data_IF_708152926640
#
_entry.id   IF_708152926640
#
_cell.length_a   1.000
_cell.length_b   1.000
_cell.length_c   1.000
_cell.angle_alpha   90.00
_cell.angle_beta   90.00
_cell.angle_gamma   90.00
#
_symmetry.space_group_name_H-M   'P 1'
#
loop_
_entity.id
_entity.type
_entity.pdbx_description
1 polymer ?
#
# COMPACT_ATOMS: atom_id res chain seq x y z
N UNK A 1 14.14 26.43 -57.91
CA UNK A 1 13.16 27.67 -57.62
C UNK A 1 12.18 27.66 -56.42
N UNK A 2 12.55 27.97 -55.43
CA UNK A 2 12.43 29.43 -55.08
C UNK A 2 11.04 28.88 -54.31
N UNK A 3 10.87 29.92 -52.95
CA UNK A 3 11.37 30.48 -52.15
C UNK A 3 10.48 30.69 -50.49
N UNK A 4 10.95 30.72 -49.54
CA UNK A 4 11.23 31.65 -48.44
C UNK A 4 9.86 32.20 -47.72
N UNK A 5 9.94 31.76 -46.52
CA UNK A 5 10.49 32.96 -45.87
C UNK A 5 9.60 32.47 -44.46
N UNK A 6 10.49 32.44 -43.00
CA UNK A 6 10.95 33.47 -42.61
C UNK A 6 10.24 34.79 -41.44
N UNK A 7 9.84 34.71 -40.50
CA UNK A 7 9.87 35.97 -39.81
C UNK A 7 10.14 35.39 -38.62
N UNK A 8 10.96 35.45 -37.38
CA UNK A 8 11.83 36.40 -36.76
C UNK A 8 11.01 36.96 -35.95
N UNK A 9 11.13 36.83 -34.73
CA UNK A 9 11.64 37.84 -33.63
C UNK A 9 11.27 39.25 -33.25
N UNK A 10 10.63 39.51 -32.08
CA UNK A 10 11.05 40.81 -31.82
C UNK A 10 10.68 40.74 -29.63
N UNK A 11 11.57 40.45 -28.65
CA UNK A 11 12.73 41.20 -28.09
C UNK A 11 11.97 42.43 -27.06
N UNK A 12 11.95 42.27 -25.90
CA UNK A 12 12.13 43.97 -25.59
C UNK A 12 12.65 43.35 -24.12
N UNK A 13 13.71 43.88 -23.79
CA UNK A 13 14.83 44.55 -22.89
C UNK A 13 13.99 45.75 -21.92
N UNK A 14 13.93 45.49 -20.66
CA UNK A 14 13.98 47.21 -20.13
C UNK A 14 14.73 46.79 -18.83
N UNK A 15 15.96 47.80 -19.29
CA UNK A 15 16.72 48.33 -18.16
C UNK A 15 15.86 49.53 -17.43
N UNK A 16 16.16 49.50 -15.70
CA UNK A 16 16.03 50.31 -15.19
C UNK A 16 16.48 50.65 -14.23
N UNK A 17 17.80 51.99 -14.07
CA UNK A 17 18.81 52.55 -13.42
C UNK A 17 18.87 52.47 -11.95
N UNK A 18 20.11 52.23 -11.41
CA UNK A 18 20.73 52.80 -10.05
C UNK A 18 20.88 54.23 -9.91
N UNK A 19 20.24 54.71 -8.54
CA UNK A 19 20.74 55.71 -8.03
C UNK A 19 20.68 55.32 -6.65
N UNK A 20 22.64 55.40 -6.60
CA UNK A 20 22.60 55.71 -5.40
C UNK A 20 22.30 57.06 -4.37
N UNK A 21 22.16 57.25 -3.48
CA UNK A 21 22.44 58.61 -2.43
C UNK A 21 23.22 58.00 -1.25
N UNK A 22 24.30 58.59 -0.99
CA UNK A 22 25.11 58.23 0.35
C UNK A 22 25.12 59.64 0.64
N UNK A 23 24.04 59.42 2.39
CA UNK A 23 24.99 60.08 3.38
C UNK A 23 24.82 59.92 4.80
N UNK A 24 25.61 59.69 5.34
CA UNK A 24 26.52 59.75 6.79
C UNK A 24 25.68 59.68 8.44
N UNK A 25 26.43 59.45 8.88
CA UNK A 25 26.87 59.20 10.19
C UNK A 25 25.47 59.65 11.33
N UNK A 26 25.36 58.43 12.06
CA UNK A 26 24.79 59.38 13.66
C UNK A 26 24.93 57.89 14.67
N UNK A 27 25.87 57.99 15.49
CA UNK A 27 25.99 56.58 16.53
C UNK A 27 24.72 56.31 17.62
N UNK A 28 24.11 55.93 17.84
CA UNK A 28 23.34 55.22 18.64
C UNK A 28 23.00 53.49 18.60
N UNK A 29 23.46 53.12 19.68
CA UNK A 29 23.51 51.71 20.21
C UNK A 29 22.29 51.40 20.45
N UNK A 30 21.36 50.86 20.15
CA UNK A 30 20.43 50.02 19.88
C UNK A 30 19.74 49.25 19.08
N UNK A 31 20.69 47.41 19.20
CA UNK A 31 20.16 46.56 18.23
C UNK A 31 19.15 46.00 18.30
N UNK A 32 17.89 46.12 17.43
CA UNK A 32 16.73 45.47 17.39
C UNK A 32 16.74 44.09 17.63
N UNK A 33 16.14 43.42 17.73
CA UNK A 33 16.38 41.77 17.51
C UNK A 33 15.91 41.42 16.25
N UNK A 34 15.93 40.76 15.47
CA UNK A 34 15.77 40.49 13.96
C UNK A 34 14.36 39.75 14.04
N UNK A 35 13.54 40.38 13.16
CA UNK A 35 12.13 39.67 12.78
C UNK A 35 12.31 38.77 12.23
N UNK A 36 11.24 37.39 12.88
CA UNK A 36 11.70 36.31 12.05
C UNK A 36 11.14 36.58 10.57
N UNK A 37 12.11 36.29 9.81
CA UNK A 37 11.74 35.78 8.14
C UNK A 37 10.50 35.63 7.74
N UNK A 38 9.03 36.66 6.94
CA UNK A 38 8.03 36.12 6.46
C UNK A 38 8.20 34.60 6.17
N UNK A 39 7.68 33.93 6.41
CA UNK A 39 6.89 32.77 6.24
C UNK A 39 6.72 32.65 4.73
N UNK A 40 7.57 31.61 3.37
CA UNK A 40 7.27 31.95 2.30
C UNK A 40 5.89 31.69 1.86
N UNK A 41 5.14 32.73 1.13
CA UNK A 41 3.77 32.30 0.69
C UNK A 41 3.14 31.24 -0.09
N UNK A 42 2.51 30.75 0.85
CA UNK A 42 2.10 29.38 0.00
C UNK A 42 1.66 29.07 -1.70
N UNK A 43 2.75 28.53 -2.18
CA UNK A 43 2.60 28.32 -3.48
C UNK A 43 1.60 27.94 -3.96
N UNK A 44 1.14 28.80 -5.27
CA UNK A 44 -0.44 28.90 -5.56
C UNK A 44 -0.53 27.38 -6.09
N UNK A 45 -1.94 26.88 -5.35
CA UNK A 45 -2.25 25.43 -5.56
C UNK A 45 -2.24 25.50 -6.86
N UNK A 46 -1.88 24.52 -7.59
CA UNK A 46 -1.68 23.92 -9.08
C UNK A 46 -3.02 23.95 -9.77
N UNK A 47 -3.52 24.84 -10.69
CA UNK A 47 -4.74 24.95 -11.37
C UNK A 47 -5.05 23.24 -11.90
N UNK A 48 -6.54 23.20 -10.86
CA UNK A 48 -6.90 21.84 -11.74
C UNK A 48 -7.85 22.04 -12.97
N UNK A 49 -6.59 20.99 -13.74
CA UNK A 49 -6.96 20.77 -14.94
C UNK A 49 -8.20 19.97 -15.04
N UNK A 50 -9.12 20.14 -15.07
CA UNK A 50 -10.27 19.01 -15.29
C UNK A 50 -9.71 18.43 -16.50
N UNK A 51 -9.63 17.12 -16.07
CA UNK A 51 -9.24 16.22 -17.16
C UNK A 51 -10.29 16.31 -18.00
N UNK A 52 -10.31 16.40 -19.25
CA UNK A 52 -11.38 16.04 -20.39
C UNK A 52 -11.59 14.71 -20.34
N UNK A 53 -13.10 14.53 -19.82
CA UNK A 53 -13.28 13.13 -19.30
C UNK A 53 -13.69 11.82 -20.53
N UNK A 54 -13.22 12.33 -21.95
CA UNK A 54 -12.97 12.34 -23.60
C UNK A 54 -14.42 11.28 -24.37
N UNK A 55 -15.74 11.52 -23.18
CA UNK A 55 -16.85 11.44 -24.10
C UNK A 55 -17.59 12.37 -24.20
N UNK A 56 -18.25 12.28 -25.02
CA UNK A 56 -19.24 13.20 -25.41
C UNK A 56 -20.24 13.11 -24.53
N UNK A 57 -20.71 13.84 -24.08
CA UNK A 57 -22.49 14.24 -23.41
C UNK A 57 -23.15 13.58 -24.09
N UNK A 58 -23.51 12.65 -23.38
CA UNK A 58 -24.94 11.56 -24.26
C UNK A 58 -25.82 12.29 -24.78
N UNK A 59 -26.17 12.09 -25.93
CA UNK A 59 -26.56 13.69 -27.30
C UNK A 59 -28.22 12.98 -26.74
N UNK A 60 -28.62 11.51 -26.50
CA UNK A 60 -29.93 11.16 -26.37
C UNK A 60 -30.38 10.94 -24.79
N UNK A 61 -29.98 11.79 -24.05
CA UNK A 61 -30.72 12.35 -22.39
C UNK A 61 -32.28 12.81 -22.66
N UNK A 62 -32.81 12.00 -22.13
CA UNK A 62 -34.44 12.60 -22.32
C UNK A 62 -34.55 13.93 -21.21
N UNK A 63 -34.43 15.10 -22.05
CA UNK A 63 -34.53 16.36 -21.75
C UNK A 63 -35.66 16.78 -20.73
N UNK A 64 -36.67 16.18 -20.42
CA UNK A 64 -37.54 16.22 -19.39
C UNK A 64 -37.18 15.80 -17.86
N UNK A 65 -36.02 14.70 -17.89
CA UNK A 65 -35.58 13.98 -16.72
C UNK A 65 -34.77 14.95 -16.06
N UNK A 66 -34.96 14.99 -15.06
CA UNK A 66 -33.76 15.96 -14.62
C UNK A 66 -32.75 14.98 -13.14
N UNK A 67 -33.10 14.17 -13.43
CA UNK A 67 -31.88 13.66 -12.74
C UNK A 67 -31.79 12.01 -13.40
N UNK A 68 -30.47 11.34 -13.57
CA UNK A 68 -30.51 10.25 -14.12
C UNK A 68 -28.44 10.22 -13.89
N UNK A 69 -28.18 8.77 -14.17
CA UNK A 69 -27.00 8.11 -14.18
C UNK A 69 -26.82 7.49 -15.76
N UNK A 70 -25.92 7.98 -16.63
CA UNK A 70 -25.71 7.55 -17.70
C UNK A 70 -24.16 6.72 -17.74
N UNK A 71 -23.97 5.89 -18.24
CA UNK A 71 -22.52 5.08 -18.82
C UNK A 71 -22.89 4.62 -19.70
N UNK A 72 -21.37 4.03 -20.67
CA UNK A 72 -20.71 3.46 -21.51
C UNK A 72 -20.03 2.18 -21.09
N UNK A 73 -20.58 0.86 -21.55
CA UNK A 73 -20.13 -0.32 -21.18
C UNK A 73 -20.03 -1.35 -22.40
N UNK A 74 -19.11 -2.39 -22.06
CA UNK A 74 -18.94 -3.07 -22.77
C UNK A 74 -19.56 -4.54 -22.84
N UNK A 75 -20.39 -4.05 -21.59
CA UNK A 75 -21.31 -5.68 -21.07
C UNK A 75 -22.13 -6.20 -21.51
N UNK A 76 -22.88 -6.91 -22.50
CA UNK A 76 -24.58 -6.99 -22.82
C UNK A 76 -25.48 -6.97 -21.86
N UNK A 77 -24.91 -7.47 -20.66
CA UNK A 77 -25.99 -7.26 -19.66
C UNK A 77 -25.13 -7.24 -17.78
N UNK A 78 -25.77 -6.96 -17.07
CA UNK A 78 -25.72 -6.69 -15.91
C UNK A 78 -26.49 -6.91 -14.60
N UNK A 79 -25.69 -7.42 -13.57
CA UNK A 79 -26.88 -7.26 -11.88
C UNK A 79 -26.14 -5.46 -11.67
N UNK A 80 -27.34 -4.95 -11.31
CA UNK A 80 -27.24 -3.84 -10.79
C UNK A 80 -28.13 -3.08 -9.69
N UNK A 81 -27.80 -2.75 -8.53
CA UNK A 81 -28.25 -2.80 -7.21
C UNK A 81 -28.67 -1.01 -7.18
N UNK A 82 -30.11 -0.86 -7.26
CA UNK A 82 -30.28 0.85 -7.30
C UNK A 82 -31.57 0.88 -6.06
N UNK A 83 -31.22 2.34 -5.32
CA UNK A 83 -32.32 2.73 -4.63
C UNK A 83 -31.98 3.83 -4.91
N UNK A 84 -33.87 4.40 -5.22
CA UNK A 84 -34.29 6.02 -5.51
C UNK A 84 -35.35 6.54 -4.82
N UNK A 85 -35.38 7.66 -4.79
CA UNK A 85 -36.28 8.33 -4.40
C UNK A 85 -37.71 8.48 -5.36
N UNK A 86 -38.31 7.70 -5.14
CA UNK A 86 -39.49 7.84 -5.88
C UNK A 86 -39.33 6.44 -6.95
N UNK A 87 -39.89 7.08 -8.12
CA UNK A 87 -40.33 5.84 -9.45
C UNK A 87 -39.16 6.20 -10.39
N UNK A 88 -38.52 5.43 -11.47
CA UNK A 88 -37.39 5.85 -12.40
C UNK A 88 -38.11 4.47 -13.04
N UNK A 89 -36.97 4.74 -14.56
CA UNK A 89 -37.06 3.83 -15.21
C UNK A 89 -35.74 3.70 -16.13
N UNK A 90 -34.83 3.01 -16.63
CA UNK A 90 -33.82 2.61 -17.64
C UNK A 90 -33.93 2.51 -19.19
N UNK A 91 -33.23 3.52 -20.02
CA UNK A 91 -33.21 3.59 -21.24
C UNK A 91 -32.32 2.54 -22.00
N UNK A 92 -32.45 1.15 -21.81
CA UNK A 92 -31.70 -0.03 -22.33
C UNK A 92 -31.04 0.26 -24.08
N UNK A 93 -31.64 1.29 -24.60
CA UNK A 93 -31.12 1.40 -26.23
C UNK A 93 -30.95 2.44 -26.16
N UNK A 94 -30.76 3.42 -25.72
CA UNK A 94 -30.36 4.69 -25.45
C UNK A 94 -30.86 5.33 -26.62
N UNK A 95 -32.11 5.88 -26.43
CA UNK A 95 -32.90 6.03 -27.48
C UNK A 95 -33.25 7.50 -26.79
N UNK A 96 -33.56 7.87 -25.98
CA UNK A 96 -34.17 9.14 -24.84
C UNK A 96 -35.48 8.96 -24.84
N UNK A 97 -35.99 7.91 -24.89
CA UNK A 97 -37.72 7.73 -24.74
C UNK A 97 -38.00 6.07 -24.39
N UNK A 98 -39.05 6.21 -23.63
CA UNK A 98 -39.36 5.14 -22.72
C UNK A 98 -40.59 4.23 -23.57
N UNK A 99 -39.82 2.87 -23.52
CA UNK A 99 -40.12 2.10 -24.80
C UNK A 99 -41.28 1.40 -23.90
N UNK A 100 -41.83 0.56 -24.19
CA UNK A 100 -42.64 -0.67 -23.76
C UNK A 100 -42.09 -1.58 -22.98
N UNK A 101 -40.90 -1.57 -23.50
CA UNK A 101 -40.15 -3.10 -22.14
C UNK A 101 -39.60 -2.36 -21.33
N UNK A 102 -39.30 -0.59 -21.23
CA UNK A 102 -38.57 -0.06 -20.52
C UNK A 102 -39.45 0.61 -19.57
N UNK A 103 -40.26 -0.53 -18.10
CA UNK A 103 -41.51 0.52 -17.68
C UNK A 103 -40.77 1.15 -16.42
N UNK A 104 -41.70 2.16 -16.39
CA UNK A 104 -41.54 2.79 -14.94
C UNK A 104 -41.52 2.10 -13.84
N UNK A 105 -40.49 1.86 -12.97
CA UNK A 105 -40.36 0.82 -11.91
C UNK A 105 -39.85 1.96 -10.26
N UNK A 106 -40.16 0.84 -9.03
CA UNK A 106 -40.01 1.60 -7.88
C UNK A 106 -38.26 0.80 -7.92
N UNK A 107 -36.97 1.81 -7.29
CA UNK A 107 -35.97 0.85 -7.28
C UNK A 107 -35.54 0.65 -5.33
N UNK A 108 -35.56 0.00 -5.10
CA UNK A 108 -35.51 -1.35 -3.92
C UNK A 108 -34.40 -2.03 -3.27
N UNK A 109 -33.63 -1.33 -3.58
CA UNK A 109 -32.59 -1.54 -2.60
C UNK A 109 -31.70 -3.29 -2.73
N UNK A 110 -32.53 -3.67 -4.50
CA UNK A 110 -32.55 -5.15 -4.42
C UNK A 110 -31.76 -5.65 -6.00
N UNK A 111 -30.97 -6.00 -5.91
CA UNK A 111 -30.05 -6.47 -7.38
C UNK A 111 -30.70 -6.80 -8.28
N UNK A 112 -31.01 -6.43 -9.17
CA UNK A 112 -31.99 -7.07 -10.79
C UNK A 112 -30.94 -7.18 -11.84
N UNK A 113 -30.89 -8.12 -12.99
CA UNK A 113 -30.67 -8.47 -14.18
C UNK A 113 -30.88 -7.21 -15.17
N UNK A 114 -30.06 -6.74 -15.72
CA UNK A 114 -30.56 -5.35 -17.06
C UNK A 114 -29.73 -5.92 -18.68
N UNK A 115 -30.67 -6.33 -19.64
CA UNK A 115 -29.99 -6.93 -20.75
C UNK A 115 -29.76 -5.38 -21.60
N UNK A 116 -28.95 -5.37 -21.91
CA UNK A 116 -28.16 -3.85 -22.35
C UNK A 116 -28.59 -4.23 -24.36
N UNK A 117 -28.91 -3.27 -24.39
CA UNK A 117 -29.32 -2.90 -26.06
C UNK A 117 -28.24 -2.34 -26.53
N UNK A 118 -27.58 -1.52 -26.30
CA UNK A 118 -26.80 -0.27 -26.42
C UNK A 118 -25.23 -0.27 -25.17
N UNK A 119 -24.41 0.01 -26.03
CA UNK A 119 -23.06 0.54 -25.10
C UNK A 119 -23.35 1.85 -24.41
N UNK A 120 -23.98 2.10 -24.63
CA UNK A 120 -25.05 3.61 -23.50
C UNK A 120 -25.68 3.07 -22.65
N UNK A 121 -25.82 2.98 -21.49
CA UNK A 121 -27.03 2.57 -20.85
C UNK A 121 -27.30 4.00 -19.99
N UNK A 122 -28.35 4.48 -19.72
CA UNK A 122 -29.12 5.71 -18.98
C UNK A 122 -30.42 5.14 -18.08
N UNK A 123 -29.98 5.07 -17.07
CA UNK A 123 -31.03 5.14 -15.62
C UNK A 123 -31.74 6.64 -15.07
N UNK A 124 -33.09 6.78 -15.42
CA UNK A 124 -33.40 7.73 -14.94
C UNK A 124 -34.65 7.45 -13.53
N UNK A 125 -34.10 8.73 -12.48
CA UNK A 125 -34.36 8.41 -11.29
C UNK A 125 -33.86 9.05 -10.08
N UNK A 126 -34.16 9.45 -9.33
CA UNK A 126 -33.46 10.61 -8.29
C UNK A 126 -32.61 9.53 -7.14
N UNK A 127 -31.83 8.77 -7.54
CA UNK A 127 -31.18 7.79 -7.14
C UNK A 127 -30.18 8.47 -5.56
N UNK A 128 -30.48 7.37 -4.62
CA UNK A 128 -29.92 7.38 -3.22
C UNK A 128 -28.48 6.92 -3.42
N UNK A 129 -28.32 5.27 -3.91
CA UNK A 129 -28.05 4.03 -4.13
C UNK A 129 -27.64 3.39 -5.18
N UNK A 130 -26.48 3.31 -5.89
CA UNK A 130 -26.21 2.67 -7.44
C UNK A 130 -24.82 2.18 -7.29
N UNK A 131 -25.31 0.71 -7.23
CA UNK A 131 -24.01 -0.40 -7.34
C UNK A 131 -24.06 -1.05 -8.76
N UNK A 132 -23.07 -1.02 -9.76
CA UNK A 132 -23.19 -1.40 -10.90
C UNK A 132 -21.42 -2.10 -11.02
N UNK A 133 -21.10 -3.35 -10.12
CA UNK A 133 -19.95 -4.05 -9.93
C UNK A 133 -19.54 -4.86 -11.13
N UNK A 134 -18.66 -4.68 -11.76
CA UNK A 134 -18.23 -5.57 -12.60
C UNK A 134 -18.79 -5.78 -13.96
N UNK A 135 -19.04 -4.48 -14.63
CA UNK A 135 -20.20 -4.31 -15.19
C UNK A 135 -19.36 -3.64 -16.53
N UNK A 136 -17.75 -3.66 -16.39
CA UNK A 136 -16.62 -3.02 -17.85
C UNK A 136 -17.09 -1.90 -17.84
N UNK A 137 -17.71 -0.99 -16.77
CA UNK A 137 -17.77 0.34 -17.22
C UNK A 137 -16.48 1.30 -17.58
N UNK A 138 -16.43 1.63 -18.69
CA UNK A 138 -15.19 2.65 -18.50
C UNK A 138 -15.38 3.91 -18.85
N UNK A 139 -16.64 4.88 -18.86
CA UNK A 139 -17.44 5.82 -18.40
C UNK A 139 -18.55 6.00 -18.14
N UNK A 140 -18.84 6.90 -17.00
CA UNK A 140 -20.03 7.23 -16.13
C UNK A 140 -20.21 8.84 -16.34
N UNK A 141 -21.43 9.39 -16.11
CA UNK A 141 -21.76 10.34 -15.78
C UNK A 141 -22.79 10.58 -14.48
N UNK A 142 -22.50 10.80 -13.75
CA UNK A 142 -22.98 11.53 -12.30
C UNK A 142 -23.05 12.34 -11.53
N UNK A 143 -23.03 13.82 -13.33
CA UNK A 143 -23.49 15.31 -12.54
C UNK A 143 -24.61 15.59 -12.30
N UNK A 144 -25.86 14.48 -12.53
CA UNK A 144 -27.21 14.65 -12.28
C UNK A 144 -27.56 13.90 -11.01
N UNK A 145 -27.08 13.32 -10.39
CA UNK A 145 -27.54 12.66 -9.52
C UNK A 145 -27.26 12.83 -7.82
N UNK A 146 -27.45 14.32 -7.43
CA UNK A 146 -26.94 15.01 -6.32
C UNK A 146 -27.34 14.43 -5.12
N UNK A 147 -28.46 13.35 -5.25
CA UNK A 147 -29.02 12.73 -3.99
C UNK A 147 -28.34 11.22 -3.59
N UNK A 148 -27.30 11.15 -4.00
CA UNK A 148 -26.59 9.80 -4.38
C UNK A 148 -25.51 10.03 -2.97
N UNK A 149 -25.90 8.99 -2.63
CA UNK A 149 -25.33 8.37 -1.19
C UNK A 149 -24.01 7.51 -0.91
N UNK A 150 -24.37 6.25 -1.60
CA UNK A 150 -23.53 5.26 -1.76
C UNK A 150 -23.39 5.29 -3.46
N UNK A 151 -22.63 4.86 -3.83
CA UNK A 151 -21.51 4.20 -4.98
C UNK A 151 -20.81 3.14 -4.99
N UNK A 152 -21.01 2.50 -5.89
CA UNK A 152 -20.50 1.26 -5.78
C UNK A 152 -20.42 0.67 -7.39
N UNK A 153 -18.53 1.08 -7.93
CA UNK A 153 -17.98 0.54 -9.17
C UNK A 153 -17.07 0.13 -9.16
N UNK A 154 -16.95 -1.33 -8.06
CA UNK A 154 -15.74 -2.05 -7.68
C UNK A 154 -15.72 -2.86 -9.11
N UNK A 155 -14.63 -2.75 -9.63
CA UNK A 155 -13.76 -3.79 -10.72
C UNK A 155 -14.49 -3.56 -12.16
N UNK A 156 -14.37 -2.49 -11.78
CA UNK A 156 -14.77 -2.02 -13.61
C UNK A 156 -13.52 -1.77 -14.18
N UNK A 157 -13.68 -0.58 -15.80
CA UNK A 157 -12.59 -0.17 -16.29
C UNK A 157 -12.00 1.27 -16.27
N UNK A 158 -12.94 2.31 -15.31
CA UNK A 158 -12.57 3.57 -15.17
C UNK A 158 -11.18 3.93 -14.87
N UNK A 159 -10.50 5.15 -16.15
CA UNK A 159 -9.64 6.01 -15.72
C UNK A 159 -10.19 7.16 -15.04
N UNK A 160 -11.20 7.41 -15.34
CA UNK A 160 -11.32 8.54 -14.73
C UNK A 160 -12.88 8.76 -13.93
N UNK A 161 -13.29 10.04 -13.02
CA UNK A 161 -14.39 9.94 -12.55
C UNK A 161 -14.54 11.31 -11.69
N UNK A 162 -15.85 11.99 -11.86
CA UNK A 162 -16.40 13.09 -11.39
C UNK A 162 -17.24 13.13 -10.62
N UNK A 163 -16.88 13.37 -9.11
CA UNK A 163 -17.69 13.29 -7.75
C UNK A 163 -18.32 14.81 -7.48
N UNK A 164 -18.13 15.79 -8.20
CA UNK A 164 -18.22 17.26 -8.01
C UNK A 164 -20.00 17.60 -7.38
N UNK A 165 -20.68 16.92 -8.12
CA UNK A 165 -22.19 17.42 -8.24
C UNK A 165 -22.54 16.01 -7.20
N UNK A 166 -22.53 15.25 -6.86
CA UNK A 166 -22.95 14.04 -5.94
C UNK A 166 -22.53 14.68 -4.60
N UNK A 167 -23.08 16.16 -3.76
CA UNK A 167 -22.85 16.59 -2.75
C UNK A 167 -23.36 15.36 -1.58
N UNK A 168 -24.05 14.61 -1.80
CA UNK A 168 -24.91 13.61 -0.61
C UNK A 168 -24.32 12.61 -0.32
N UNK A 169 -23.14 12.06 -0.89
CA UNK A 169 -22.06 10.88 -1.42
C UNK A 169 -21.27 10.90 -0.03
N UNK A 170 -21.45 9.52 1.16
CA UNK A 170 -21.16 8.92 2.36
C UNK A 170 -20.15 7.78 2.05
N UNK A 171 -20.45 7.19 1.42
CA UNK A 171 -19.76 6.07 1.16
C UNK A 171 -19.69 5.63 -0.70
N UNK A 172 -17.98 5.51 -1.03
CA UNK A 172 -17.59 5.25 -2.27
C UNK A 172 -16.61 4.20 -2.98
N UNK A 173 -17.29 3.01 -3.13
CA UNK A 173 -16.20 2.02 -3.94
C UNK A 173 -15.97 2.35 -5.16
N UNK A 174 -14.39 2.24 -5.27
CA UNK A 174 -13.91 2.69 -6.52
C UNK A 174 -12.07 1.69 -6.99
N UNK A 175 -12.32 0.47 -5.88
CA UNK A 175 -11.26 0.01 -6.34
C UNK A 175 -11.47 -1.02 -7.51
N UNK A 176 -10.59 -1.82 -8.05
CA UNK A 176 -10.21 -2.54 -8.50
C UNK A 176 -10.85 -2.41 -10.06
N UNK A 177 -10.58 -0.53 -10.69
CA UNK A 177 -10.00 0.19 -12.22
C UNK A 177 -8.98 0.15 -12.31
N UNK A 178 -9.03 1.21 -13.51
CA UNK A 178 -7.78 1.94 -13.96
C UNK A 178 -7.32 3.26 -13.64
N UNK A 179 -7.44 3.44 -12.73
CA UNK A 179 -7.76 5.09 -12.23
C UNK A 179 -6.04 5.25 -11.74
N UNK A 180 -5.69 6.56 -13.17
CA UNK A 180 -4.04 6.72 -12.66
C UNK A 180 -3.99 7.90 -11.66
N UNK A 181 -2.62 8.16 -11.25
CA UNK A 181 -2.66 8.92 -10.01
C UNK A 181 -2.91 10.42 -10.47
N UNK A 182 -2.56 10.54 -11.75
CA UNK A 182 -3.61 11.94 -11.67
C UNK A 182 -5.17 12.05 -12.04
N UNK A 183 -5.82 11.40 -12.48
CA UNK A 183 -7.36 10.97 -12.08
C UNK A 183 -7.45 10.46 -11.09
N UNK A 184 -6.80 9.87 -9.85
CA UNK A 184 -7.04 9.81 -8.50
C UNK A 184 -7.03 11.22 -7.73
N UNK A 185 -6.41 11.96 -7.94
CA UNK A 185 -5.87 13.48 -7.57
C UNK A 185 -7.34 14.04 -7.93
N UNK A 186 -7.47 13.83 -9.35
CA UNK A 186 -8.79 14.96 -9.46
C UNK A 186 -9.75 14.03 -8.96
N UNK A 187 -9.90 12.90 -8.50
CA UNK A 187 -11.17 12.61 -7.96
C UNK A 187 -11.40 12.99 -6.83
N UNK A 188 -9.96 13.14 -6.18
CA UNK A 188 -9.64 13.33 -4.39
C UNK A 188 -10.04 14.94 -4.53
N UNK A 189 -9.89 15.55 -5.78
CA UNK A 189 -10.28 17.41 -5.92
C UNK A 189 -11.61 17.27 -5.90
N UNK A 190 -12.57 16.55 -6.56
CA UNK A 190 -13.70 16.48 -7.40
C UNK A 190 -14.55 16.22 -6.27
N UNK A 191 -14.36 15.38 -5.03
CA UNK A 191 -15.51 14.89 -4.36
C UNK A 191 -15.86 15.83 -2.62
N UNK A 192 -16.75 16.17 -2.84
CA UNK A 192 -17.33 17.31 -2.13
C UNK A 192 -16.73 16.97 -0.54
N UNK A 193 -16.55 18.28 0.14
CA UNK A 193 -16.25 18.29 1.49
C UNK A 193 -17.24 17.83 2.41
N UNK A 194 -16.84 17.24 3.44
CA UNK A 194 -17.94 16.82 4.81
C UNK A 194 -17.50 17.79 5.90
N UNK A 195 -18.32 17.62 6.37
CA UNK A 195 -18.56 18.13 8.03
C UNK A 195 -17.90 17.09 8.88
N UNK A 196 -17.19 17.84 9.97
CA UNK A 196 -16.43 16.78 11.12
C UNK A 196 -16.97 15.71 11.02
N UNK A 197 -18.38 16.21 11.79
CA UNK A 197 -19.42 14.88 12.79
C UNK A 197 -20.13 13.64 11.83
N UNK A 198 -19.81 14.02 10.35
CA UNK A 198 -20.45 12.96 9.24
C UNK A 198 -19.24 13.06 8.54
N UNK A 199 -18.50 11.48 9.13
CA UNK A 199 -17.20 11.69 8.18
C UNK A 199 -17.68 10.97 6.74
N UNK A 200 -17.30 10.59 6.15
CA UNK A 200 -17.28 9.48 4.44
C UNK A 200 -16.53 9.01 4.26
N UNK A 201 -16.47 7.40 3.80
CA UNK A 201 -16.01 6.78 3.40
C UNK A 201 -15.39 6.46 1.87
N UNK A 202 -14.35 5.92 1.52
CA UNK A 202 -13.98 5.85 -0.11
C UNK A 202 -13.11 4.85 -0.11
N UNK A 203 -13.34 3.76 -0.84
CA UNK A 203 -12.73 2.70 -0.93
C UNK A 203 -11.88 2.45 -2.70
N UNK A 204 -10.10 2.70 -2.03
CA UNK A 204 -9.47 3.44 -3.22
C UNK A 204 -8.79 1.86 -4.13
N UNK A 205 -8.54 0.49 -3.38
CA UNK A 205 -8.07 -0.31 -3.69
C UNK A 205 -8.74 -1.58 -2.90
N UNK A 206 -8.19 -2.64 -3.87
CA UNK A 206 -8.46 -4.27 -3.26
C UNK A 206 -7.32 -4.70 -3.83
N UNK A 207 -6.87 -5.47 -2.53
CA UNK A 207 -5.70 -6.44 -2.32
C UNK A 207 -5.92 -7.47 -1.98
N UNK A 208 -7.05 -8.19 -2.95
CA UNK A 208 -7.59 -9.87 -2.49
C UNK A 208 -6.47 -10.85 -4.29
N UNK A 209 -5.99 -11.50 -3.64
CA UNK A 209 -5.56 -12.34 -4.94
C UNK A 209 -6.68 -12.68 -6.10
N UNK A 210 -6.32 -12.74 -7.16
CA UNK A 210 -6.51 -12.72 -8.40
C UNK A 210 -7.69 -10.85 -8.59
N UNK A 211 -7.50 -10.26 -7.67
CA UNK A 211 -7.98 -9.24 -8.60
C UNK A 211 -6.86 -8.21 -9.51
N UNK A 212 -7.10 -7.74 -10.53
CA UNK A 212 -6.34 -6.71 -11.13
C UNK A 212 -6.44 -4.81 -10.79
N UNK A 213 -5.66 -4.86 -9.48
CA UNK A 213 -5.97 -3.33 -9.16
C UNK A 213 -4.96 -2.86 -9.87
N UNK A 214 -5.46 -1.89 -10.65
CA UNK A 214 -4.52 -0.90 -11.58
C UNK A 214 -4.55 0.69 -10.90
N UNK A 215 -5.74 0.45 -10.28
CA UNK A 215 -5.59 2.12 -9.38
C UNK A 215 -3.87 2.79 -8.80
N UNK A 216 -4.13 3.71 -8.78
CA UNK A 216 -2.29 4.65 -8.14
C UNK A 216 -3.07 5.96 -7.67
N UNK A 217 -2.20 5.38 -6.19
CA UNK A 217 -2.42 6.23 -5.54
C UNK A 217 -1.05 7.07 -4.71
N UNK A 218 -1.00 8.05 -4.23
CA UNK A 218 -0.18 9.14 -3.67
C UNK A 218 -0.69 9.43 -2.32
N UNK A 219 0.16 10.05 -1.93
CA UNK A 219 0.22 10.50 -0.05
C UNK A 219 -0.78 11.82 -0.48
N UNK A 220 -0.56 12.84 -1.69
CA UNK A 220 -1.43 14.30 -1.85
C UNK A 220 -2.97 13.88 -2.10
N UNK A 221 -3.59 12.53 -2.92
CA UNK A 221 -4.28 12.08 -2.64
C UNK A 221 -5.06 11.82 -1.41
N UNK A 222 -4.41 11.09 -0.38
CA UNK A 222 -4.77 10.80 1.35
C UNK A 222 -4.85 12.16 1.91
N UNK A 223 -4.40 13.15 1.71
CA UNK A 223 -3.81 14.09 2.65
C UNK A 223 -5.28 14.95 2.14
N UNK A 224 -5.67 15.17 0.88
CA UNK A 224 -6.97 15.94 0.25
C UNK A 224 -8.00 15.22 0.53
N UNK A 225 -8.71 14.05 0.74
CA UNK A 225 -9.29 13.08 1.05
C UNK A 225 -9.39 13.51 2.86
N UNK A 226 -8.21 13.31 3.38
CA UNK A 226 -8.76 13.68 5.26
C UNK A 226 -8.82 15.35 5.58
N UNK A 227 -8.60 16.08 4.77
CA UNK A 227 -8.90 17.70 4.74
C UNK A 227 -10.47 18.07 4.12
N UNK A 228 -10.68 16.65 3.68
CA UNK A 228 -11.93 16.87 3.23
C UNK A 228 -13.23 16.24 4.62
N UNK A 229 -12.53 15.33 4.88
CA UNK A 229 -13.32 14.46 6.03
C UNK A 229 -14.25 13.22 5.70
N UNK A 230 -12.91 12.89 4.39
CA UNK A 230 -13.35 11.39 3.80
C UNK A 230 -12.35 10.58 4.62
N UNK A 231 -12.39 9.10 4.82
CA UNK A 231 -11.60 7.79 5.23
C UNK A 231 -11.40 7.03 3.88
N UNK A 232 -10.01 7.51 4.04
CA UNK A 232 -9.69 6.69 2.42
C UNK A 232 -9.33 4.59 3.42
N UNK A 233 -9.72 4.02 2.27
CA UNK A 233 -10.01 2.82 3.10
C UNK A 233 -9.21 2.10 1.53
N UNK A 234 -8.72 0.82 2.21
CA UNK A 234 -8.02 0.13 1.54
C UNK A 234 -9.24 -1.73 1.66
N UNK A 235 -9.27 -3.17 0.79
CA UNK A 235 -9.73 -4.09 1.09
C UNK A 235 -9.02 -4.84 0.80
N UNK A 236 -8.72 -5.71 2.00
CA UNK A 236 -7.85 -6.96 2.38
C UNK A 236 -8.99 -8.04 2.63
N UNK A 237 -9.46 -9.01 1.88
CA UNK A 237 -9.97 -10.45 1.88
C UNK A 237 -9.16 -11.28 2.60
N UNK A 238 -8.91 -11.73 3.60
CA UNK A 238 -8.48 -13.20 3.90
C UNK A 238 -9.26 -14.38 3.42
N UNK A 239 -8.73 -15.11 2.74
CA UNK A 239 -9.29 -16.27 1.66
C UNK A 239 -9.83 -17.38 2.61
N UNK A 240 -9.54 -17.09 3.81
CA UNK A 240 -10.27 -18.52 5.00
C UNK A 240 -11.42 -18.32 5.57
N UNK A 241 -12.10 -17.30 5.50
CA UNK A 241 -13.17 -17.04 5.95
C UNK A 241 -14.44 -16.77 5.32
N UNK A 242 -15.51 -17.00 5.49
CA UNK A 242 -16.46 -17.27 4.59
C UNK A 242 -17.69 -16.06 5.57
N UNK A 243 -16.58 -15.32 6.52
CA UNK A 243 -17.67 -14.09 6.71
C UNK A 243 -16.86 -13.07 6.65
N UNK A 244 -17.54 -12.15 6.09
CA UNK A 244 -17.07 -10.39 5.83
C UNK A 244 -17.10 -9.92 6.79
N UNK A 245 -15.77 -10.87 7.53
CA UNK A 245 -14.82 -9.90 8.14
C UNK A 245 -14.18 -8.70 7.39
N UNK A 246 -14.95 -7.30 6.59
CA UNK A 246 -14.30 -6.67 6.20
C UNK A 246 -13.91 -5.29 7.21
N UNK A 247 -12.62 -5.79 7.92
CA UNK A 247 -11.91 -5.02 8.58
C UNK A 247 -11.12 -3.94 7.45
N UNK A 248 -11.65 -3.02 6.93
CA UNK A 248 -11.32 -1.73 6.09
C UNK A 248 -9.82 -1.39 7.15
N UNK A 249 -8.80 -1.46 6.18
CA UNK A 249 -7.24 -0.82 7.05
C UNK A 249 -7.98 0.54 6.89
N UNK A 250 -7.96 1.49 8.41
CA UNK A 250 -8.31 2.61 8.95
C UNK A 250 -6.64 3.32 8.33
N UNK A 251 -6.98 4.03 7.26
CA UNK A 251 -5.82 4.67 6.98
C UNK A 251 -5.15 5.92 8.16
N UNK A 252 -6.17 6.06 9.72
CA UNK A 252 -6.10 6.75 10.44
C UNK A 252 -4.76 6.93 10.86
N UNK A 253 -3.88 5.64 11.11
CA UNK A 253 -2.47 5.86 11.59
C UNK A 253 -1.44 4.80 11.07
N UNK A 254 -1.36 5.31 9.18
CA UNK A 254 -0.39 4.98 8.76
C UNK A 254 0.61 5.83 8.69
N UNK A 255 1.48 6.17 9.38
CA UNK A 255 2.86 7.13 9.80
C UNK A 255 2.63 7.72 8.27
N UNK A 256 2.83 9.10 8.26
CA UNK A 256 3.52 9.35 6.65
C UNK A 256 5.34 9.30 6.89
N UNK A 257 5.52 8.32 6.20
CA UNK A 257 6.94 8.26 6.10
C UNK A 257 7.18 6.61 5.68
N UNK A 258 8.41 6.50 6.39
CA UNK A 258 9.03 5.42 6.03
C UNK A 258 8.87 4.62 7.29
N UNK A 259 8.46 3.21 6.64
CA UNK A 259 8.41 2.07 8.18
C UNK A 259 9.75 1.51 8.65
N UNK A 260 10.73 2.27 8.29
CA UNK A 260 12.37 1.34 8.75
C UNK A 260 12.79 0.07 8.10
N UNK A 261 11.50 0.14 7.25
CA UNK A 261 12.27 -1.95 6.98
C UNK A 261 12.23 -1.24 5.50
N UNK A 262 13.29 -2.78 4.97
CA UNK A 262 13.82 -2.56 3.87
C UNK A 262 13.73 -4.25 3.23
N UNK A 263 13.74 -4.35 1.75
CA UNK A 263 13.66 -5.60 0.94
C UNK A 263 14.66 -5.48 -0.18
N UNK A 264 15.60 -5.95 0.04
CA UNK A 264 16.92 -5.08 -1.14
C UNK A 264 17.76 -3.88 0.27
N UNK A 265 17.62 -3.14 -1.17
CA UNK A 265 18.39 -1.61 -1.04
C UNK A 265 16.66 -0.67 -1.07
N UNK A 266 15.85 -1.29 -1.43
CA UNK A 266 14.21 -0.71 -1.73
C UNK A 266 13.58 -0.74 -0.16
N UNK A 267 12.97 0.54 0.05
CA UNK A 267 12.33 1.03 1.38
C UNK A 267 10.61 0.16 1.55
N UNK A 268 10.37 -0.07 2.51
CA UNK A 268 9.08 0.29 2.59
C UNK A 268 8.41 1.49 2.89
N UNK A 269 7.88 2.15 2.29
CA UNK A 269 6.94 3.31 2.27
C UNK A 269 5.70 3.16 2.58
N UNK A 270 4.51 4.23 2.96
CA UNK A 270 3.31 4.10 2.61
C UNK A 270 2.76 4.40 1.34
N UNK A 271 3.38 4.72 0.32
CA UNK A 271 2.98 4.45 -0.78
C UNK A 271 3.59 3.27 -1.69
N UNK A 272 4.07 2.12 -1.11
CA UNK A 272 4.60 1.04 -2.44
C UNK A 272 4.39 -0.54 -1.29
N UNK A 273 3.35 -0.50 -0.14
CA UNK A 273 3.93 -1.36 1.00
C UNK A 273 3.07 -2.35 0.51
N UNK A 274 2.07 -2.49 -0.47
CA UNK A 274 0.61 -2.82 -0.47
C UNK A 274 0.97 -3.54 -1.69
N UNK A 275 2.17 -3.22 -2.81
CA UNK A 275 2.10 -3.39 -4.08
C UNK A 275 3.90 -3.69 -3.93
N UNK A 276 4.55 -5.04 -2.95
CA UNK A 276 5.64 -5.56 -3.01
C UNK A 276 5.93 -6.41 -3.99
N UNK A 277 6.00 -6.58 -5.68
CA UNK A 277 6.19 -6.92 -6.41
C UNK A 277 7.85 -6.93 -7.03
N UNK A 278 8.48 -7.57 -8.51
CA UNK A 278 9.48 -7.92 -8.60
C UNK A 278 10.05 -6.25 -9.35
N UNK A 279 8.94 -5.92 -9.84
CA UNK A 279 8.69 -4.37 -10.73
C UNK A 279 9.36 -3.14 -9.68
N UNK A 280 8.57 -3.35 -8.12
CA UNK A 280 9.21 -2.33 -7.19
C UNK A 280 10.02 -2.48 -6.42
N UNK A 281 10.47 -3.86 -6.02
CA UNK A 281 11.67 -4.08 -5.34
C UNK A 281 12.14 -5.20 -5.75
N UNK A 282 13.65 -4.53 -6.66
CA UNK A 282 14.26 -5.41 -7.72
C UNK A 282 15.17 -6.84 -7.20
N UNK A 283 15.45 -6.92 -5.69
CA UNK A 283 15.60 -7.72 -4.92
C UNK A 283 14.51 -9.26 -4.87
N UNK A 284 13.18 -8.66 -4.91
CA UNK A 284 12.30 -9.81 -5.14
C UNK A 284 12.31 -10.74 -6.65
N UNK A 285 12.56 -11.80 -6.80
CA UNK A 285 12.97 -12.28 -7.82
C UNK A 285 11.34 -13.47 -7.77
N UNK A 286 10.57 -14.10 -6.95
CA UNK A 286 9.22 -14.79 -7.14
C UNK A 286 8.88 -14.47 -6.06
N UNK A 287 7.37 -15.10 -5.61
CA UNK A 287 6.69 -15.14 -4.25
C UNK A 287 5.84 -13.53 -4.04
N UNK A 288 4.91 -13.85 -3.01
CA UNK A 288 4.09 -12.82 -2.67
C UNK A 288 4.88 -12.28 -1.43
N UNK A 289 5.17 -10.64 -1.22
CA UNK A 289 5.34 -9.99 0.11
C UNK A 289 4.15 -9.73 1.02
N UNK A 290 3.52 -9.74 1.79
CA UNK A 290 2.88 -8.54 2.11
C UNK A 290 2.93 -7.46 3.34
N UNK A 291 2.63 -6.85 3.75
CA UNK A 291 3.00 -6.34 4.89
C UNK A 291 1.54 -5.37 5.95
N UNK A 292 1.48 -5.74 7.08
CA UNK A 292 0.63 -5.00 7.64
C UNK A 292 1.24 -4.00 8.72
N UNK A 293 0.83 -2.67 8.31
CA UNK A 293 1.66 -1.89 9.06
C UNK A 293 1.65 -1.78 10.73
N UNK A 294 0.06 -1.86 10.77
CA UNK A 294 -0.41 -1.69 12.08
C UNK A 294 0.28 -2.57 13.07
N UNK A 295 0.18 -3.68 12.97
CA UNK A 295 0.75 -5.07 13.25
C UNK A 295 2.21 -5.14 13.29
N UNK A 296 3.27 -4.01 11.91
CA UNK A 296 4.18 -4.66 12.19
C UNK A 296 4.90 -6.30 11.52
N UNK A 297 3.82 -6.47 10.54
CA UNK A 297 3.75 -7.90 10.09
C UNK A 297 3.59 -8.10 8.56
N UNK A 298 4.81 -8.88 8.41
CA UNK A 298 5.60 -8.66 7.22
C UNK A 298 5.49 -10.56 6.76
N UNK A 299 4.77 -10.84 5.87
CA UNK A 299 3.83 -12.28 5.02
C UNK A 299 5.11 -12.58 4.40
N UNK A 300 5.71 -13.75 3.77
CA UNK A 300 6.44 -14.23 3.05
C UNK A 300 5.59 -15.74 3.00
N UNK A 301 5.10 -15.54 1.81
CA UNK A 301 4.63 -16.84 0.97
C UNK A 301 5.47 -16.85 -0.44
N UNK A 302 6.10 -18.23 -0.22
CA UNK A 302 6.69 -18.54 -1.48
C UNK A 302 7.86 -17.34 -2.21
N UNK A 303 8.56 -17.01 -1.58
CA UNK A 303 9.08 -15.71 -1.67
C UNK A 303 10.58 -15.94 -2.12
N UNK A 304 11.51 -15.93 -3.07
CA UNK A 304 12.53 -15.36 -3.38
C UNK A 304 13.14 -14.34 -3.34
N UNK A 305 13.90 -13.65 -2.53
CA UNK A 305 15.01 -12.22 -2.46
C UNK A 305 16.45 -13.04 -3.02
N UNK A 306 16.97 -11.95 -3.33
CA UNK A 306 18.49 -12.15 -3.75
C UNK A 306 19.07 -10.76 -4.17
N UNK A 307 20.10 -10.66 -3.31
CA UNK A 307 20.75 -9.43 -3.02
C UNK A 307 22.47 -9.43 -3.50
N UNK A 308 22.19 -8.83 -4.30
CA UNK A 308 23.94 -9.10 -5.01
C UNK A 308 24.46 -7.94 -4.70
N UNK A 309 24.00 -6.17 -4.20
CA UNK A 309 24.20 -5.23 -3.77
C UNK A 309 25.14 -4.96 -2.44
N UNK A 310 26.43 -4.34 -2.50
CA UNK A 310 27.40 -4.68 -1.59
C UNK A 310 26.36 -3.74 -0.38
N UNK A 311 26.90 -3.51 1.05
CA UNK A 311 26.50 -3.60 1.83
C UNK A 311 24.95 -3.30 2.11
N UNK A 312 24.36 -4.47 1.30
CA UNK A 312 22.59 -4.14 1.00
C UNK A 312 22.56 -6.13 2.07
N UNK A 313 21.35 -5.69 2.81
CA UNK A 313 20.52 -7.06 3.76
C UNK A 313 19.47 -7.43 2.59
N UNK A 314 19.29 -8.61 3.14
CA UNK A 314 18.13 -9.10 2.58
C UNK A 314 16.54 -8.62 2.82
N UNK A 315 16.40 -8.69 4.42
CA UNK A 315 15.07 -7.90 4.92
C UNK A 315 15.83 -7.03 6.09
N UNK A 316 15.46 -5.90 6.04
CA UNK A 316 16.35 -4.93 7.36
C UNK A 316 14.99 -4.51 7.44
N UNK A 317 15.53 -3.88 9.02
CA UNK A 317 15.06 -2.79 10.27
C UNK A 317 15.83 -1.88 10.65
N UNK A 318 15.52 -0.83 10.26
CA UNK A 318 16.87 0.80 10.36
C UNK A 318 17.05 0.88 12.09
N UNK A 319 17.86 1.51 12.74
CA UNK A 319 17.68 2.05 13.90
C UNK A 319 17.19 3.18 14.28
N UNK A 320 16.36 3.32 13.19
CA UNK A 320 15.61 4.79 13.22
C UNK A 320 14.11 4.15 13.84
N UNK A 321 13.61 3.48 13.56
CA UNK A 321 12.49 2.63 14.11
C UNK A 321 12.57 1.47 15.21
N UNK A 322 12.28 1.84 16.51
CA UNK A 322 12.72 0.87 17.81
C UNK A 322 11.23 -0.41 17.46
N UNK A 323 10.67 -0.29 16.58
CA UNK A 323 9.41 -1.04 17.13
C UNK A 323 9.68 -2.33 16.85
N UNK A 324 9.23 -3.09 17.27
CA UNK A 324 9.24 -5.02 16.72
C UNK A 324 8.50 -5.08 15.18
N UNK A 325 9.57 -6.25 15.34
CA UNK A 325 8.80 -7.13 13.67
C UNK A 325 8.48 -8.06 13.91
N UNK A 326 7.61 -8.86 13.08
CA UNK A 326 7.00 -9.68 13.34
C UNK A 326 7.10 -10.49 11.67
N UNK A 327 8.12 -11.38 11.94
CA UNK A 327 7.80 -11.97 10.21
C UNK A 327 6.76 -13.60 10.20
N UNK A 328 5.78 -13.36 9.34
CA UNK A 328 4.93 -14.70 9.45
C UNK A 328 5.56 -15.11 7.46
N UNK A 329 5.92 -16.38 7.66
CA UNK A 329 6.19 -17.80 6.95
C UNK A 329 5.10 -18.81 6.37
N UNK A 330 4.74 -18.86 5.36
CA UNK A 330 4.30 -19.05 4.28
C UNK A 330 4.74 -20.07 3.34
N UNK A 331 4.42 -21.52 3.04
CA UNK A 331 5.26 -22.08 2.19
C UNK A 331 6.64 -21.82 1.77
N UNK A 332 7.26 -22.27 0.80
CA UNK A 332 8.74 -22.55 0.45
C UNK A 332 9.85 -20.82 0.60
N UNK A 333 9.76 -20.02 1.35
CA UNK A 333 10.69 -19.29 1.09
C UNK A 333 12.86 -19.00 1.21
N UNK A 334 13.27 -18.26 0.78
CA UNK A 334 14.35 -18.07 0.10
C UNK A 334 15.11 -16.73 0.27
N UNK A 335 15.97 -16.48 0.98
CA UNK A 335 16.77 -14.96 0.86
C UNK A 335 18.13 -15.61 0.76
N UNK A 336 18.71 -14.57 -0.08
CA UNK A 336 19.95 -14.66 -0.39
C UNK A 336 20.31 -13.57 -0.30
N UNK A 337 21.66 -13.11 0.66
CA UNK A 337 22.75 -12.01 0.54
C UNK A 337 24.15 -12.15 0.16
N UNK A 338 24.63 -11.29 -0.76
CA UNK A 338 26.29 -11.68 -1.32
C UNK A 338 26.91 -11.63 -0.16
N UNK A 339 26.76 -10.25 0.65
CA UNK A 339 27.92 -9.83 1.54
C UNK A 339 27.53 -9.78 2.90
N UNK A 340 25.78 -9.62 3.20
CA UNK A 340 25.48 -8.68 4.08
C UNK A 340 24.25 -9.74 4.79
N UNK A 341 23.73 -9.58 6.30
CA UNK A 341 22.68 -10.88 6.47
C UNK A 341 21.32 -10.98 5.52
N UNK A 342 21.26 -12.01 5.94
CA UNK A 342 19.82 -12.09 5.07
C UNK A 342 18.55 -11.65 5.70
N UNK A 343 19.04 -11.33 7.29
CA UNK A 343 18.11 -10.52 7.71
C UNK A 343 19.25 -9.94 8.66
N UNK A 344 18.59 -8.93 8.87
CA UNK A 344 18.44 -7.44 10.25
C UNK A 344 17.90 -6.89 10.55
N UNK A 345 17.52 -6.45 11.79
CA UNK A 345 16.93 -6.25 12.71
C UNK A 345 17.61 -5.26 13.71
N UNK A 346 17.60 -3.92 13.32
CA UNK A 346 19.08 -3.20 13.72
C UNK A 346 18.20 -1.76 14.68
N UNK A 347 17.03 -1.98 15.27
CA UNK A 347 16.02 -1.74 16.30
C UNK A 347 14.92 -2.21 16.71
N UNK A 348 15.02 -2.85 17.64
CA UNK A 348 13.77 -4.00 17.91
C UNK A 348 14.14 -5.18 18.31
N UNK A 349 12.50 -6.03 18.76
CA UNK A 349 13.01 -7.22 18.35
C UNK A 349 11.97 -8.04 17.04
N UNK A 350 12.81 -9.03 16.83
CA UNK A 350 11.98 -9.94 15.63
C UNK A 350 11.58 -11.47 16.05
N UNK A 351 10.42 -11.23 15.71
CA UNK A 351 9.72 -12.79 15.52
C UNK A 351 9.52 -13.47 14.38
N UNK A 352 9.91 -14.45 14.27
CA UNK A 352 9.77 -15.41 13.26
C UNK A 352 8.43 -16.70 13.41
N UNK A 353 7.54 -16.77 12.56
CA UNK A 353 6.52 -17.65 13.08
C UNK A 353 5.73 -18.34 11.51
N UNK A 354 4.75 -19.15 11.78
CA UNK A 354 4.58 -19.48 10.80
C UNK A 354 4.51 -21.05 10.33
N UNK A 355 4.13 -21.46 9.49
CA UNK A 355 4.51 -23.33 9.13
C UNK A 355 5.22 -23.39 7.73
N UNK A 356 5.81 -22.22 7.29
CA UNK A 356 6.52 -22.03 5.92
C UNK A 356 7.83 -22.25 6.64
N UNK A 357 8.64 -22.43 5.66
CA UNK A 357 10.00 -22.76 5.65
C UNK A 357 11.23 -21.12 5.19
N UNK A 358 12.51 -21.52 5.83
CA UNK A 358 13.04 -19.96 5.46
C UNK A 358 14.72 -20.48 5.01
N UNK A 359 14.90 -20.49 4.14
CA UNK A 359 16.28 -20.80 3.46
C UNK A 359 17.34 -19.63 3.38
N UNK A 360 18.15 -19.33 4.26
CA UNK A 360 19.15 -18.29 4.41
C UNK A 360 20.19 -18.51 4.46
N UNK A 361 20.77 -17.44 2.77
CA UNK A 361 22.30 -18.03 2.43
C UNK A 361 22.91 -17.06 2.14
N UNK A 362 23.91 -16.76 2.92
CA UNK A 362 25.30 -15.68 2.31
C UNK A 362 26.26 -16.61 1.83
N UNK A 363 27.21 -15.83 0.87
CA UNK A 363 28.42 -15.94 0.63
C UNK A 363 29.69 -15.54 1.47
N UNK A 364 28.72 -14.91 2.03
CA UNK A 364 30.74 -13.74 3.20
C UNK A 364 30.90 -15.11 4.41
N UNK A 365 31.55 -15.04 4.52
CA UNK A 365 32.40 -16.50 5.70
C UNK A 365 32.33 -15.99 7.17
N UNK A 366 31.93 -14.61 7.03
CA UNK A 366 32.14 -14.40 8.78
C UNK A 366 30.42 -13.63 8.76
N UNK A 367 29.57 -13.76 8.20
CA UNK A 367 28.00 -13.23 8.20
C UNK A 367 27.20 -13.79 8.92
N UNK A 368 26.43 -13.09 9.95
CA UNK A 368 25.48 -13.27 10.44
C UNK A 368 23.95 -13.31 9.71
N UNK A 369 23.49 -14.79 9.24
CA UNK A 369 22.54 -14.36 8.09
C UNK A 369 21.29 -13.85 9.19
N UNK A 370 21.15 -14.06 10.55
CA UNK A 370 19.82 -13.10 10.97
C UNK A 370 20.90 -12.54 12.35
N UNK A 371 20.44 -11.57 12.45
CA UNK A 371 21.11 -10.18 13.06
C UNK A 371 19.96 -9.30 13.86
N UNK A 372 19.96 -9.51 15.30
CA UNK A 372 18.89 -8.70 16.16
C UNK A 372 19.71 -8.09 16.94
N UNK A 373 19.28 -6.77 16.89
CA UNK A 373 19.72 -6.15 18.51
C UNK A 373 18.87 -6.30 19.70
N UNK A 374 18.22 -6.80 19.46
CA UNK A 374 17.34 -7.40 21.02
C UNK A 374 16.77 -8.71 20.77
N UNK A 375 15.54 -8.84 21.17
CA UNK A 375 15.06 -10.16 21.44
C UNK A 375 14.73 -10.70 19.98
N UNK A 376 15.14 -12.26 19.82
CA UNK A 376 14.65 -13.19 18.58
C UNK A 376 14.17 -14.16 19.17
N UNK A 377 12.56 -14.14 18.59
CA UNK A 377 11.93 -15.61 18.77
C UNK A 377 11.42 -16.06 17.90
N UNK A 378 11.74 -17.26 17.27
CA UNK A 378 11.28 -18.27 16.56
C UNK A 378 10.46 -19.80 16.84
N UNK A 379 8.90 -19.30 16.54
CA UNK A 379 8.00 -20.48 17.05
C UNK A 379 7.03 -20.38 15.88
N UNK A 380 5.78 -20.98 16.18
CA UNK A 380 4.78 -21.62 15.59
C UNK A 380 5.10 -22.59 14.43
N UNK A 381 5.32 -23.63 14.69
CA UNK A 381 6.05 -24.29 14.39
C UNK A 381 6.91 -24.46 12.25
N UNK A 382 7.49 -23.00 12.46
CA UNK A 382 7.88 -22.71 11.12
C UNK A 382 9.46 -23.71 11.18
N UNK A 383 10.04 -23.78 10.11
CA UNK A 383 11.68 -24.21 9.62
C UNK A 383 12.66 -23.71 8.71
N UNK A 384 13.63 -23.34 9.76
CA UNK A 384 14.45 -22.54 9.50
C UNK A 384 16.25 -23.54 9.21
N UNK A 385 16.80 -22.95 7.40
CA UNK A 385 18.12 -23.62 7.33
C UNK A 385 18.92 -22.29 7.09
N UNK A 386 20.38 -21.80 7.34
CA UNK A 386 20.56 -20.91 7.29
C UNK A 386 22.36 -21.61 7.42
N UNK A 387 23.19 -21.04 6.39
CA UNK A 387 24.52 -21.22 6.04
C UNK A 387 25.65 -19.96 6.82
N UNK A 388 24.53 -19.51 7.88
CA UNK A 388 25.36 -18.49 8.18
C UNK A 388 24.90 -17.78 9.77
N UNK A 389 26.08 -17.35 10.49
CA UNK A 389 24.84 -17.04 12.82
C UNK A 389 23.95 -16.50 12.11
N UNK A 390 23.46 -17.44 13.51
CA UNK A 390 21.80 -16.11 14.02
C UNK A 390 22.03 -15.97 15.42
N UNK A 391 21.70 -14.75 15.57
CA UNK A 391 22.45 -13.68 16.80
C UNK A 391 21.21 -12.93 17.11
N UNK A 392 21.23 -12.73 18.64
CA UNK A 392 20.10 -11.81 19.31
C UNK A 392 21.32 -11.62 20.23
N UNK A 393 21.32 -9.84 19.69
CA UNK A 393 22.02 -9.02 21.29
C UNK A 393 21.74 -9.42 22.68
N UNK A 394 20.26 -9.86 22.58
CA UNK A 394 19.54 -9.85 24.04
C UNK A 394 19.43 -11.40 24.01
N UNK A 395 17.69 -12.12 23.89
CA UNK A 395 17.36 -13.05 24.44
C UNK A 395 16.95 -13.96 23.06
N UNK A 396 18.06 -15.05 22.79
CA UNK A 396 17.22 -15.67 21.77
C UNK A 396 16.50 -17.47 21.97
N UNK A 397 14.85 -16.90 21.57
CA UNK A 397 14.20 -18.00 21.81
C UNK A 397 13.61 -19.23 20.25
N UNK A 398 13.78 -20.44 20.80
CA UNK A 398 13.04 -21.56 19.53
C UNK A 398 12.42 -21.86 20.34
N UNK A 399 10.95 -21.88 19.90
CA UNK A 399 9.76 -22.67 20.74
C UNK A 399 8.84 -23.73 19.46
N UNK A 400 8.65 -24.61 19.56
CA UNK A 400 7.99 -25.37 18.37
C UNK A 400 8.29 -25.37 17.17
N UNK A 401 9.92 -25.19 16.79
CA UNK A 401 10.28 -25.25 15.59
C UNK A 401 11.48 -25.69 15.06
N UNK A 402 11.43 -26.05 13.58
CA UNK A 402 13.39 -26.46 13.46
C UNK A 402 13.64 -25.67 13.02
N UNK A 403 15.28 -25.79 13.79
CA UNK A 403 16.25 -24.56 12.99
C UNK A 403 17.73 -25.57 12.63
N UNK A 404 18.26 -24.85 11.62
CA UNK A 404 19.11 -25.69 11.24
C UNK A 404 20.14 -24.97 10.52
N UNK A 405 21.14 -24.72 11.51
CA UNK A 405 22.33 -23.78 11.09
C UNK A 405 23.83 -24.20 10.83
N UNK A 406 24.03 -24.51 9.36
CA UNK A 406 25.32 -25.30 8.82
C UNK A 406 26.70 -24.25 8.86
N UNK A 407 27.70 -25.36 9.15
CA UNK A 407 29.08 -24.92 9.27
C UNK A 407 29.93 -23.51 8.99
N UNK A 408 29.42 -22.63 10.26
CA UNK A 408 29.18 -21.72 10.59
C UNK A 408 30.98 -21.64 11.08
N UNK A 409 31.89 -20.39 10.74
CA UNK A 409 33.54 -20.45 11.31
C UNK A 409 32.89 -19.54 13.18
N UNK A 410 31.39 -19.45 13.51
CA UNK A 410 31.58 -18.63 15.08
C UNK A 410 30.44 -19.95 15.35
N UNK A 411 30.26 -19.29 16.43
CA UNK A 411 29.05 -20.01 17.28
C UNK A 411 28.00 -20.34 16.03
N UNK A 412 27.00 -21.42 15.85
CA UNK A 412 25.92 -21.35 15.54
C UNK A 412 24.94 -20.61 15.16
N UNK A 413 24.41 -20.23 17.56
CA UNK A 413 23.64 -19.50 17.37
C UNK A 413 23.90 -18.85 18.33
N UNK A 414 23.97 -17.98 18.88
CA UNK A 414 23.56 -16.87 20.00
C UNK A 414 22.73 -15.79 20.97
N UNK A 415 22.68 -15.93 22.25
CA UNK A 415 21.77 -14.98 22.51
C UNK A 415 22.74 -14.17 23.73
N UNK A 416 23.30 -13.22 23.60
CA UNK A 416 23.94 -12.35 24.69
C UNK A 416 23.62 -12.14 26.05
N UNK A 417 22.18 -12.15 26.39
CA UNK A 417 21.70 -12.41 27.40
C UNK A 417 21.40 -14.01 27.71
N UNK A 418 20.40 -14.35 26.87
CA UNK A 418 19.93 -15.33 26.98
C UNK A 418 20.02 -16.58 25.85
N UNK A 419 20.04 -17.97 25.86
CA UNK A 419 19.39 -18.85 24.73
C UNK A 419 18.51 -20.03 25.37
N UNK A 420 17.54 -20.07 24.37
CA UNK A 420 16.30 -20.46 25.46
C UNK A 420 15.67 -21.44 24.43
N UNK A 421 15.34 -23.27 24.49
CA UNK A 421 14.13 -24.02 23.72
C UNK A 421 13.65 -24.39 24.33
N UNK A 422 12.74 -24.23 24.23
CA UNK A 422 11.26 -24.29 24.41
C UNK A 422 10.15 -25.15 23.59
N UNK A 423 10.02 -26.96 23.91
CA UNK A 423 9.16 -27.66 23.34
C UNK A 423 9.99 -28.08 22.16
N UNK A 424 11.39 -28.05 22.46
CA UNK A 424 12.24 -28.03 20.91
C UNK A 424 13.19 -29.07 21.98
N UNK A 425 14.52 -29.80 20.96
CA UNK A 425 15.69 -30.80 21.32
C UNK A 425 16.58 -30.57 20.52
N UNK A 426 17.60 -30.71 20.76
CA UNK A 426 19.00 -30.49 20.11
C UNK A 426 19.14 -32.17 19.39
N UNK A 427 18.81 -31.78 17.81
CA UNK A 427 19.46 -32.99 17.27
C UNK A 427 20.53 -33.52 16.99
N UNK A 428 21.25 -32.87 16.61
CA UNK A 428 23.04 -32.98 16.44
C UNK A 428 23.99 -31.16 16.81
N UNK A 429 24.93 -31.55 17.11
CA UNK A 429 25.41 -32.66 17.47
C UNK A 429 24.60 -33.31 18.84
N UNK A 430 24.56 -34.55 19.46
CA UNK A 430 24.70 -34.90 20.44
C UNK A 430 25.19 -34.89 21.61
N UNK A 431 24.42 -34.64 23.00
CA UNK A 431 25.35 -34.00 24.06
C UNK A 431 25.76 -32.40 24.12
N UNK A 432 25.11 -32.20 22.90
CA UNK A 432 25.32 -30.38 23.10
C UNK A 432 24.42 -29.73 24.67
N UNK A 433 24.58 -28.95 25.48
CA UNK A 433 24.33 -27.72 25.87
C UNK A 433 23.86 -26.56 25.63
N UNK A 434 23.32 -25.99 26.64
CA UNK A 434 23.25 -24.22 26.49
C UNK A 434 24.13 -24.00 27.64
N UNK A 435 25.19 -22.72 27.42
CA UNK A 435 26.01 -22.27 28.32
C UNK A 435 26.38 -21.09 28.08
N UNK A 436 26.71 -20.55 29.07
CA UNK A 436 27.70 -19.04 29.18
C UNK A 436 29.16 -19.22 28.50
N UNK A 437 29.47 -18.46 27.34
CA UNK A 437 30.52 -19.08 26.70
C UNK A 437 31.81 -18.28 27.16
N UNK A 438 32.45 -18.14 27.69
CA UNK A 438 33.88 -17.33 28.60
C UNK A 438 32.75 -16.22 29.43
N UNK A 439 31.94 -16.33 29.47
CA UNK A 439 31.25 -15.09 30.39
C UNK A 439 30.33 -14.10 29.42
N UNK A 440 30.42 -13.96 27.79
CA UNK A 440 30.58 -13.02 27.05
C UNK A 440 28.92 -13.46 26.97
N UNK A 441 28.58 -14.75 26.19
CA UNK A 441 27.50 -14.83 25.66
C UNK A 441 26.71 -16.20 26.02
N UNK A 442 25.84 -16.89 25.32
CA UNK A 442 25.01 -18.27 25.65
C UNK A 442 25.37 -18.41 23.88
N UNK A 443 25.52 -19.65 24.11
CA UNK A 443 25.67 -20.44 22.92
C UNK A 443 25.58 -21.84 22.99
N UNK A 444 25.35 -23.19 22.00
CA UNK A 444 25.47 -24.40 21.72
C UNK A 444 27.01 -25.32 22.21
N UNK A 445 27.23 -25.63 23.17
CA UNK A 445 28.31 -26.00 23.49
C UNK A 445 28.63 -27.56 23.60
N UNK A 446 29.77 -27.84 22.57
CA UNK A 446 29.49 -29.06 22.57
C UNK A 446 30.11 -29.97 24.21
N UNK A 447 29.90 -32.23 23.92
CA UNK A 447 30.01 -32.63 24.96
C UNK A 447 31.45 -32.07 25.99
N UNK A 448 32.50 -31.51 25.52
CA UNK A 448 33.86 -31.65 26.11
C UNK A 448 33.67 -30.31 27.10
N UNK A 449 32.34 -29.18 26.91
CA UNK A 449 32.54 -28.01 27.31
C UNK A 449 33.33 -26.93 26.92
N UNK A 450 34.26 -27.05 26.03
CA UNK A 450 35.20 -26.09 26.49
C UNK A 450 34.99 -25.42 24.88
N UNK A 451 34.22 -26.22 23.19
CA UNK A 451 33.87 -25.67 22.31
C UNK A 451 32.91 -25.54 21.96
N UNK A 452 32.70 -24.03 21.55
CA UNK A 452 31.01 -24.15 20.88
C UNK A 452 30.78 -24.89 19.50
N UNK A 453 29.44 -25.03 19.01
CA UNK A 453 29.05 -25.75 18.85
C UNK A 453 29.04 -24.49 17.14
N UNK A 454 29.76 -24.76 15.79
CA UNK A 454 29.50 -24.26 14.47
C UNK A 454 28.65 -24.58 13.42
N UNK A 455 27.95 -25.91 14.34
CA UNK A 455 26.86 -26.18 13.47
C UNK A 455 25.63 -26.80 14.36
N UNK A 456 24.42 -26.87 14.17
CA UNK A 456 23.39 -27.16 15.50
C UNK A 456 22.33 -27.23 14.16
N UNK A 457 21.47 -28.68 14.99
CA UNK A 457 20.16 -28.87 14.34
C UNK A 457 18.95 -29.17 15.41
N UNK A 458 18.33 -28.52 15.90
CA UNK A 458 17.05 -28.31 16.77
C UNK A 458 15.91 -28.72 16.19
N UNK A 459 15.17 -29.41 16.79
CA UNK A 459 13.91 -29.88 16.19
C UNK A 459 12.96 -29.78 17.20
N UNK A 460 11.51 -29.30 16.61
CA UNK A 460 10.20 -29.49 18.21
C UNK A 460 10.55 -31.26 18.29
N UNK A 461 9.68 -30.87 19.93
CA UNK A 461 9.10 -32.61 20.41
C UNK A 461 7.41 -32.94 19.83
#
# INVERSE_FOLDING_TARGET
>A
MKTLGLIKKIFLLLIAAVTLVACSKGSDNNEPTPKPDPKPDPKPNPEVKILDLGWAINPNINQKEQHYITFYTQSPSAQIEINAIGKGWVDLNNNGLQDEDEQTQVFTNSPKNYTFKSAVVTFYGNFTHFIANKVKIKNIDLSHSPALKTLSLERNELAHLDLSKNIALSEVWINNNQIKEEAMLAIAQSIPKKEINNKATIFLQSFKEGTSEANKINKQVLDLLTDKNWEAKFYERDEYKESYDDDPFPMENIPTGDYGIYIGSKQLTATNYWKITSENFPALESGVIRYKPKKRILILNGVSIKVTEKDTDGISQTEKNSADLTIVLQENNKIYSKNHSAIAVLNGSLKITGNGTLNLFTEAYLIRNINVIKDLTIEGGCSIESNGQIIADKTLVVNRSNVYVKGTSQPAMVGVEALKLLNCRVDSPKGTSIKKWQDHFFTFMKSNNYDYCTEIKIVAN
#
